data_IF_616708034868
#
_entry.id   IF_616708034868
#
_cell.length_a   1.000
_cell.length_b   1.000
_cell.length_c   1.000
_cell.angle_alpha   90.00
_cell.angle_beta   90.00
_cell.angle_gamma   90.00
#
_symmetry.space_group_name_H-M   'P 1'
#
loop_
_entity.id
_entity.type
_entity.pdbx_description
1 polymer ?
#
# COMPACT_ATOMS: atom_id res chain seq x y z
N UNK A 1 -6.45 -16.21 19.26
CA UNK A 1 -7.24 -15.43 20.10
C UNK A 1 -7.55 -14.46 18.76
N UNK A 2 -8.51 -14.06 17.98
CA UNK A 2 -8.39 -13.20 17.49
C UNK A 2 -8.44 -11.41 18.27
N UNK A 3 -7.58 -10.45 17.29
CA UNK A 3 -7.36 -9.43 17.73
C UNK A 3 -8.81 -9.02 18.13
N UNK A 4 -9.87 -9.37 18.70
CA UNK A 4 -11.40 -8.37 18.75
C UNK A 4 -11.67 -6.92 18.60
N UNK A 5 -10.31 -6.44 19.13
CA UNK A 5 -10.22 -4.87 19.46
C UNK A 5 -10.26 -4.36 18.30
N UNK A 6 -9.74 -4.82 16.41
CA UNK A 6 -10.30 -4.32 15.53
C UNK A 6 -11.06 -4.36 15.26
N UNK A 7 -11.96 -5.63 15.24
CA UNK A 7 -13.05 -5.48 14.61
C UNK A 7 -14.24 -5.08 14.90
N UNK A 8 -14.68 -4.59 15.93
CA UNK A 8 -15.10 -3.44 16.77
C UNK A 8 -14.89 -1.90 16.73
N UNK A 9 -14.21 -1.79 16.08
CA UNK A 9 -14.16 -0.47 15.45
C UNK A 9 -14.66 0.23 14.60
N UNK A 10 -16.00 0.52 14.28
CA UNK A 10 -16.47 1.43 13.38
C UNK A 10 -16.20 1.15 11.81
N UNK A 11 -16.65 -0.14 11.36
CA UNK A 11 -16.32 0.07 9.95
C UNK A 11 -17.63 -0.10 9.45
N UNK A 12 -18.13 0.61 8.55
CA UNK A 12 -19.44 0.70 7.56
C UNK A 12 -18.81 -0.14 6.59
N UNK A 13 -20.20 -1.23 5.43
CA UNK A 13 -19.63 -1.45 5.16
C UNK A 13 -19.40 -1.28 3.29
N UNK A 14 -19.31 0.35 3.17
CA UNK A 14 -19.71 1.33 2.39
C UNK A 14 -18.50 2.23 2.21
N UNK A 15 -18.15 3.20 1.06
CA UNK A 15 -17.23 4.17 0.93
C UNK A 15 -17.80 5.18 2.32
N UNK A 16 -16.69 5.95 2.63
CA UNK A 16 -17.19 6.62 3.59
C UNK A 16 -18.16 7.29 3.68
N UNK A 17 -18.61 8.44 1.93
CA UNK A 17 -19.66 8.37 2.18
C UNK A 17 -20.15 7.54 0.44
N UNK A 18 -21.86 7.05 1.10
CA UNK A 18 -22.58 7.10 -0.08
C UNK A 18 -23.30 7.73 -0.86
N UNK A 19 -23.28 9.34 -0.11
CA UNK A 19 -24.48 10.09 -0.62
C UNK A 19 -23.28 10.80 -2.10
N UNK A 20 -23.96 10.84 -3.30
CA UNK A 20 -23.89 11.25 -3.85
C UNK A 20 -23.46 13.18 -4.28
N UNK A 21 -24.11 13.80 -3.75
CA UNK A 21 -24.08 15.05 -3.58
C UNK A 21 -23.19 15.78 -2.39
N UNK A 22 -21.87 14.84 -1.97
CA UNK A 22 -20.68 15.04 -0.92
C UNK A 22 -20.05 16.27 -2.35
N UNK A 23 -20.05 17.24 -2.01
CA UNK A 23 -18.95 18.23 -2.67
C UNK A 23 -17.92 18.25 -1.88
N UNK A 24 -17.58 17.83 -1.25
CA UNK A 24 -16.30 17.63 -0.42
C UNK A 24 -15.52 19.02 0.11
N UNK A 25 -16.58 20.32 0.57
CA UNK A 25 -16.55 21.54 0.92
C UNK A 25 -15.67 21.38 2.37
N UNK A 26 -15.89 20.24 2.71
CA UNK A 26 -15.35 19.99 4.29
C UNK A 26 -14.22 19.78 4.20
N UNK A 27 -13.28 19.59 3.15
CA UNK A 27 -12.04 18.32 3.23
C UNK A 27 -10.97 19.33 2.57
N UNK A 28 -9.93 19.88 3.63
CA UNK A 28 -9.09 20.52 3.47
C UNK A 28 -8.39 20.45 2.26
N UNK A 29 -7.58 21.39 1.12
CA UNK A 29 -7.02 21.57 0.57
C UNK A 29 -5.61 20.96 0.10
N UNK A 30 -5.21 20.55 0.96
CA UNK A 30 -3.91 20.14 1.59
C UNK A 30 -4.24 19.11 2.52
N UNK A 31 -3.67 17.63 2.48
CA UNK A 31 -4.03 16.69 3.19
C UNK A 31 -2.74 15.40 3.18
N UNK A 32 -2.09 16.08 4.20
CA UNK A 32 -0.96 14.75 4.60
C UNK A 32 -0.86 14.15 5.80
N UNK A 33 -1.06 12.97 5.86
CA UNK A 33 -1.23 12.13 7.15
C UNK A 33 0.20 12.15 7.55
N UNK A 34 1.23 12.05 7.45
CA UNK A 34 2.46 12.46 7.96
C UNK A 34 2.69 13.61 9.13
N UNK A 35 1.84 14.19 8.48
CA UNK A 35 1.63 15.66 9.65
C UNK A 35 0.60 14.96 10.64
N UNK A 36 -0.62 14.64 10.20
CA UNK A 36 -1.73 14.65 11.13
C UNK A 36 -0.92 13.53 11.80
N UNK A 37 -1.17 12.21 11.24
CA UNK A 37 -0.73 11.27 12.40
C UNK A 37 0.61 10.83 12.69
N UNK A 38 1.70 11.73 13.13
CA UNK A 38 2.59 12.06 13.05
C UNK A 38 3.67 10.27 14.04
N UNK A 39 2.71 9.73 14.92
CA UNK A 39 2.72 8.86 15.94
C UNK A 39 2.74 7.38 15.00
N UNK A 40 2.20 7.91 13.79
CA UNK A 40 2.11 6.32 12.75
C UNK A 40 3.34 6.24 11.94
N UNK A 41 4.44 5.76 12.07
CA UNK A 41 5.67 5.34 11.69
C UNK A 41 5.37 4.57 9.64
N UNK A 42 4.39 3.97 9.95
CA UNK A 42 4.16 3.67 8.48
C UNK A 42 3.72 4.44 7.14
N UNK A 43 3.44 5.53 7.47
CA UNK A 43 3.60 6.65 6.85
C UNK A 43 4.74 7.10 6.15
N UNK A 44 5.66 6.66 6.97
CA UNK A 44 7.13 7.10 6.62
C UNK A 44 7.75 6.19 5.77
N UNK A 45 6.98 4.85 5.98
CA UNK A 45 8.23 4.04 5.49
C UNK A 45 7.86 3.83 4.10
N UNK A 46 8.92 3.74 3.12
CA UNK A 46 8.60 3.38 1.63
C UNK A 46 9.51 2.18 1.91
N UNK A 47 8.61 1.04 1.03
CA UNK A 47 8.84 -0.15 0.97
C UNK A 47 9.65 -0.88 -0.61
N UNK A 48 10.13 -1.65 -1.13
CA UNK A 48 11.12 -2.01 -2.28
C UNK A 48 10.67 -3.50 -2.88
N UNK A 49 9.81 -3.30 -3.71
CA UNK A 49 8.92 -4.96 -4.24
C UNK A 49 10.66 -5.48 -4.94
N UNK A 50 11.84 -5.33 -4.94
CA UNK A 50 12.72 -5.46 -5.61
C UNK A 50 12.53 -5.70 -7.21
N UNK A 51 12.99 -6.60 -7.98
CA UNK A 51 12.73 -7.19 -9.59
C UNK A 51 11.85 -8.24 -9.35
N UNK A 52 10.61 -7.79 -8.61
CA UNK A 52 9.15 -8.78 -8.50
C UNK A 52 7.86 -7.83 -8.81
N UNK A 53 7.22 -8.40 -9.48
CA UNK A 53 5.89 -7.81 -9.64
C UNK A 53 5.21 -7.52 -8.51
N UNK A 54 5.00 -7.41 -7.40
CA UNK A 54 4.30 -7.73 -6.41
C UNK A 54 3.59 -6.26 -5.78
N UNK A 55 4.03 -4.89 -6.54
CA UNK A 55 3.22 -4.18 -6.25
C UNK A 55 1.80 -3.82 -5.59
N UNK A 56 0.85 -4.83 -5.82
CA UNK A 56 -0.21 -5.33 -5.72
C UNK A 56 -0.33 -5.93 -4.03
N UNK A 57 0.30 -6.31 -3.48
CA UNK A 57 1.10 -6.75 -2.69
C UNK A 57 1.53 -5.90 -1.67
N UNK A 58 2.27 -5.20 -2.10
CA UNK A 58 3.32 -4.42 -1.41
C UNK A 58 2.23 -3.29 -1.46
N UNK A 59 1.58 -2.62 -1.79
CA UNK A 59 1.15 -1.30 -2.06
C UNK A 59 -0.30 -1.93 -0.88
N UNK A 60 -0.95 -3.00 -1.16
CA UNK A 60 -1.90 -3.44 0.38
C UNK A 60 -1.32 -3.88 1.45
N UNK A 61 -0.39 -4.07 2.22
CA UNK A 61 0.34 -4.50 2.98
C UNK A 61 0.68 -2.98 3.47
N UNK A 62 1.28 -2.32 3.04
CA UNK A 62 1.27 -0.42 3.05
C UNK A 62 0.38 -0.01 3.77
N UNK A 63 -0.70 -0.01 3.04
CA UNK A 63 -1.88 0.74 3.19
C UNK A 63 -2.54 -0.12 4.42
N UNK A 64 -2.68 -1.30 4.48
CA UNK A 64 -3.31 -2.23 6.04
C UNK A 64 -2.55 -1.56 7.02
N UNK A 65 -1.43 -1.64 7.12
CA UNK A 65 -0.39 -0.98 8.09
C UNK A 65 -0.64 0.36 8.33
N UNK A 66 -1.03 1.41 7.79
CA UNK A 66 -1.47 2.56 7.72
C UNK A 66 -3.12 2.48 8.73
N UNK A 67 -4.17 1.65 7.81
CA UNK A 67 -4.98 1.86 8.39
C UNK A 67 -5.48 0.81 10.04
N UNK A 68 -4.27 0.36 10.38
CA UNK A 68 -4.02 0.03 11.71
C UNK A 68 -3.86 0.58 12.54
N UNK A 69 -2.94 1.59 12.34
CA UNK A 69 -2.55 2.28 12.90
C UNK A 69 -3.46 3.39 13.30
N UNK A 70 -4.62 4.34 12.17
CA UNK A 70 -5.61 4.93 12.46
C UNK A 70 -6.44 4.33 12.86
N UNK A 71 -7.24 3.37 12.65
CA UNK A 71 -8.00 2.89 13.39
C UNK A 71 -7.90 2.44 14.80
N UNK A 72 -6.72 2.48 15.35
CA UNK A 72 -6.47 1.87 16.37
C UNK A 72 -5.70 3.42 17.44
N UNK A 73 -6.07 4.61 16.45
CA UNK A 73 -5.62 6.10 17.33
C UNK A 73 -4.45 6.08 17.83
N UNK A 74 -3.31 5.33 16.66
CA UNK A 74 -1.88 5.07 17.13
C UNK A 74 -1.56 3.97 18.12
N UNK A 75 -2.47 3.42 18.76
CA UNK A 75 -2.33 2.48 19.85
C UNK A 75 -1.66 1.24 19.18
N UNK A 76 -1.66 1.03 17.99
CA UNK A 76 -0.98 -0.07 17.62
C UNK A 76 -0.40 -0.13 16.21
N UNK A 77 0.79 -0.06 16.12
CA UNK A 77 2.12 0.11 14.87
C UNK A 77 1.90 -1.21 14.64
N UNK A 78 1.85 -1.76 13.47
CA UNK A 78 2.58 -3.29 12.57
C UNK A 78 2.57 -2.90 11.15
N UNK A 79 3.95 -3.50 10.72
CA UNK A 79 3.97 -3.56 9.26
C UNK A 79 3.30 -4.64 8.92
N UNK A 80 2.35 -4.74 8.15
CA UNK A 80 2.07 -5.91 7.39
C UNK A 80 2.69 -6.86 6.41
N UNK A 81 2.81 -8.02 6.35
CA UNK A 81 4.06 -8.83 5.62
C UNK A 81 3.39 -8.69 4.04
N UNK A 82 3.79 -7.76 3.55
CA UNK A 82 3.47 -8.23 1.84
C UNK A 82 4.69 -9.57 1.60
N UNK A 83 5.17 -10.15 2.11
CA UNK A 83 5.31 -11.51 1.83
C UNK A 83 4.24 -12.64 2.10
N UNK A 84 3.77 -12.49 2.80
CA UNK A 84 2.55 -13.57 3.40
C UNK A 84 1.18 -12.95 2.57
N UNK A 85 1.23 -12.03 2.08
CA UNK A 85 0.10 -11.68 1.03
C UNK A 85 0.65 -12.36 -0.12
N UNK A 86 1.76 -11.78 -1.24
CA UNK A 86 2.60 -12.50 -1.97
C UNK A 86 2.40 -13.63 -2.47
N UNK A 87 3.09 -14.79 -1.02
CA UNK A 87 3.34 -15.74 -1.41
C UNK A 87 2.24 -17.13 -0.90
N UNK A 88 1.22 -16.27 0.08
CA UNK A 88 0.05 -17.10 0.98
C UNK A 88 -0.88 -16.55 0.07
N UNK A 89 -1.59 -15.83 -0.61
CA UNK A 89 -2.53 -15.76 -1.26
C UNK A 89 -2.73 -16.89 -2.10
N UNK A 90 -1.76 -17.11 -2.97
CA UNK A 90 -2.46 -18.00 -3.97
C UNK A 90 -3.20 -17.77 -5.71
N UNK A 91 -3.32 -18.34 -5.84
CA UNK A 91 -3.84 -18.17 -7.31
C UNK A 91 -5.72 -17.36 -6.85
N UNK A 92 -6.20 -17.05 -5.78
CA UNK A 92 -6.87 -16.03 -6.08
C UNK A 92 -6.66 -14.70 -5.66
N UNK A 93 -5.57 -14.55 -5.38
CA UNK A 93 -4.57 -13.19 -5.39
C UNK A 93 -3.51 -13.49 -7.07
N UNK A 94 -3.00 -14.54 -7.93
CA UNK A 94 -2.71 -14.40 -8.56
C UNK A 94 -1.52 -15.11 -9.33
N UNK A 95 -0.57 -14.33 -9.77
CA UNK A 95 0.35 -15.01 -10.34
C UNK A 95 1.70 -14.57 -9.39
N UNK A 96 1.39 -13.73 -8.28
CA UNK A 96 2.79 -13.50 -6.90
C UNK A 96 3.37 -12.29 -7.98
N UNK A 97 4.83 -12.41 -8.36
CA UNK A 97 5.47 -12.07 -8.65
C UNK A 97 5.20 -10.94 -10.20
N UNK A 98 4.59 -12.07 -10.83
CA UNK A 98 4.23 -11.59 -12.50
C UNK A 98 2.36 -11.04 -12.36
N UNK A 99 2.30 -10.37 -11.41
CA UNK A 99 1.39 -9.16 -11.06
C UNK A 99 0.04 -9.42 -11.06
N UNK A 100 -1.44 -8.24 -9.96
CA UNK A 100 -2.53 -9.41 -9.72
C UNK A 100 -3.08 -7.71 -9.35
N UNK A 101 -4.66 -8.43 -9.18
CA UNK A 101 -5.62 -7.57 -8.67
C UNK A 101 -5.45 -7.33 -7.08
N UNK A 102 -4.77 -6.14 -6.83
CA UNK A 102 -5.10 -5.48 -5.12
C UNK A 102 -6.32 -5.49 -4.59
N UNK A 103 -7.38 -5.65 -4.72
CA UNK A 103 -8.47 -5.89 -4.42
C UNK A 103 -8.75 -7.45 -3.78
N UNK A 104 -7.78 -8.40 -4.14
CA UNK A 104 -8.14 -9.99 -3.57
C UNK A 104 -6.94 -9.89 -2.22
N UNK A 105 -6.16 -8.98 -2.69
CA UNK A 105 -5.18 -9.06 -1.37
C UNK A 105 -5.85 -8.19 0.06
N UNK A 106 -6.67 -7.10 -0.39
CA UNK A 106 -7.34 -7.08 0.93
C UNK A 106 -8.94 -7.76 1.24
N UNK A 107 -9.15 -9.14 0.32
CA UNK A 107 -10.05 -9.98 0.87
C UNK A 107 -9.07 -11.09 1.57
N UNK A 108 -7.75 -11.21 0.96
CA UNK A 108 -6.89 -11.84 2.05
C UNK A 108 -6.72 -11.34 3.07
N UNK A 109 -6.35 -10.08 3.42
CA UNK A 109 -6.28 -9.85 5.03
C UNK A 109 -7.75 -10.35 5.59
N UNK A 110 -9.25 -10.50 5.15
CA UNK A 110 -10.30 -10.72 6.00
C UNK A 110 -10.10 -11.96 6.19
N UNK A 111 -10.00 -12.99 5.15
CA UNK A 111 -10.12 -14.09 5.35
C UNK A 111 -9.23 -15.16 5.86
N UNK A 112 -7.87 -14.88 5.34
CA UNK A 112 -6.71 -15.79 6.14
C UNK A 112 -6.04 -14.90 6.96
N UNK A 113 -5.81 -13.37 6.78
CA UNK A 113 -5.28 -12.76 7.71
C UNK A 113 -4.00 -12.39 7.07
N UNK A 114 -2.98 -11.47 7.73
CA UNK A 114 -1.47 -11.07 7.23
C UNK A 114 -0.78 -11.40 8.78
N UNK A 115 0.29 -11.19 8.80
CA UNK A 115 0.85 -11.61 9.81
C UNK A 115 2.28 -10.39 9.91
N UNK A 116 3.14 -10.35 10.67
CA UNK A 116 4.16 -8.97 10.97
C UNK A 116 5.03 -9.14 9.54
N UNK A 117 5.60 -8.29 8.52
CA UNK A 117 6.14 -8.26 7.95
C UNK A 117 7.31 -6.74 8.18
N UNK A 118 8.48 -6.71 7.25
CA UNK A 118 9.14 -6.02 7.24
C UNK A 118 10.20 -5.55 6.03
N UNK A 119 11.22 -5.21 5.76
CA UNK A 119 12.50 -5.54 4.38
C UNK A 119 12.87 -6.79 4.54
N UNK A 120 13.63 -6.36 3.35
CA UNK A 120 14.67 -7.45 3.25
C UNK A 120 15.67 -7.84 4.15
N UNK A 121 15.51 -8.69 4.86
CA UNK A 121 16.50 -9.42 5.88
C UNK A 121 16.32 -8.68 7.11
N UNK A 122 14.68 -7.83 7.41
CA UNK A 122 14.21 -7.23 8.43
C UNK A 122 13.79 -7.89 9.72
N UNK A 123 14.17 -7.37 10.97
CA UNK A 123 14.16 -8.63 12.00
C UNK A 123 12.90 -7.99 12.90
N UNK A 124 12.54 -8.59 13.61
CA UNK A 124 11.20 -8.43 14.78
C UNK A 124 10.11 -8.34 14.52
N UNK A 125 9.98 -8.96 13.30
CA UNK A 125 8.83 -9.32 12.29
C UNK A 125 8.43 -10.80 12.16
N UNK A 126 7.54 -11.32 11.45
CA UNK A 126 7.19 -12.94 11.41
C UNK A 126 7.57 -13.08 10.18
N UNK A 127 7.11 -12.46 9.27
CA UNK A 127 7.52 -12.65 7.67
C UNK A 127 8.39 -11.22 6.87
N UNK A 128 9.59 -11.12 7.09
CA UNK A 128 10.48 -10.21 6.02
C UNK A 128 10.10 -10.35 4.42
N UNK A 129 10.38 -9.23 4.04
CA UNK A 129 10.73 -9.35 2.31
C UNK A 129 11.39 -10.30 1.72
N UNK A 130 11.11 -11.84 0.99
CA UNK A 130 12.04 -12.47 0.56
C UNK A 130 13.16 -12.49 -0.62
N UNK A 131 12.85 -11.20 -1.10
CA UNK A 131 13.32 -10.62 -2.40
C UNK A 131 14.35 -9.71 -1.78
N UNK A 132 15.39 -9.77 -2.14
CA UNK A 132 16.98 -8.92 -1.96
C UNK A 132 16.39 -7.54 -2.62
N UNK A 133 16.20 -6.16 -2.38
CA UNK A 133 16.50 -5.00 -3.33
C UNK A 133 17.51 -5.33 -4.49
N UNK A 134 16.73 -4.26 -5.55
CA UNK A 134 18.17 -4.69 -6.83
C UNK A 134 18.34 -3.06 -7.24
N UNK A 135 18.99 -2.80 -8.33
CA UNK A 135 20.13 -1.30 -8.51
C UNK A 135 20.62 -0.79 -7.19
N UNK A 136 20.65 0.72 -7.92
CA UNK A 136 21.36 1.90 -7.31
C UNK A 136 19.90 2.68 -7.02
N UNK A 137 19.67 2.78 -5.66
CA UNK A 137 18.22 4.03 -5.30
C UNK A 137 19.07 4.64 -4.60
N UNK A 138 20.01 5.37 -4.99
CA UNK A 138 20.40 6.89 -4.34
C UNK A 138 21.83 6.41 -3.49
N UNK A 139 21.84 6.39 -2.10
CA UNK A 139 22.51 5.86 -0.85
C UNK A 139 22.49 4.74 -0.08
N UNK A 140 21.62 4.26 -1.23
CA UNK A 140 21.00 2.79 -0.52
C UNK A 140 22.02 1.45 -0.29
N UNK A 141 22.33 0.41 0.03
CA UNK A 141 23.03 -0.85 0.32
C UNK A 141 22.65 -1.11 -1.17
N UNK A 142 23.71 -1.39 -1.95
CA UNK A 142 23.89 -1.86 -3.14
C UNK A 142 23.86 -3.65 -3.09
N UNK A 143 22.84 -4.16 -3.47
CA UNK A 143 22.71 -6.03 -3.55
C UNK A 143 22.75 -6.32 -4.31
N UNK A 144 23.34 -5.36 -5.90
CA UNK A 144 23.58 -6.04 -7.00
C UNK A 144 22.11 -5.53 -7.89
N UNK A 145 22.78 -6.00 -9.65
CA UNK A 145 21.70 -5.02 -10.39
C UNK A 145 20.75 -5.98 -10.20
N UNK A 146 19.57 -5.25 -10.92
CA UNK A 146 18.07 -6.01 -11.15
C UNK A 146 18.69 -7.12 -12.60
N UNK A 147 18.25 -8.59 -11.86
CA UNK A 147 17.86 -9.44 -13.62
C UNK A 147 16.49 -9.37 -13.61
N UNK A 148 16.09 -10.20 -14.28
CA UNK A 148 15.11 -10.68 -15.26
C UNK A 148 13.98 -10.52 -13.84
N UNK A 149 12.71 -11.03 -14.03
CA UNK A 149 11.50 -10.78 -13.06
C UNK A 149 11.88 -11.99 -12.25
N UNK A 150 11.76 -11.74 -10.74
CA UNK A 150 12.10 -12.91 -9.74
C UNK A 150 10.67 -14.52 -9.77
N UNK A 151 10.72 -15.64 -9.59
CA UNK A 151 10.21 -16.14 -9.36
C UNK A 151 9.32 -16.21 -8.23
N UNK A 152 8.48 -16.17 -7.67
CA UNK A 152 7.36 -16.33 -6.73
C UNK A 152 7.64 -17.14 -5.20
N UNK A 153 8.30 -16.98 -4.12
CA UNK A 153 8.64 -17.98 -3.39
C UNK A 153 8.10 -18.41 -2.50
N UNK A 154 8.24 -19.58 -2.42
CA UNK A 154 6.67 -20.47 -1.60
C UNK A 154 6.39 -19.87 -0.62
N UNK A 155 4.96 -20.32 -0.48
CA UNK A 155 4.31 -19.64 0.75
C UNK A 155 4.97 -20.54 2.02
N UNK A 156 5.13 -19.69 3.26
CA UNK A 156 5.96 -20.21 4.01
C UNK A 156 4.83 -19.95 5.49
N UNK A 157 4.28 -20.75 5.80
CA UNK A 157 2.99 -20.69 7.07
C UNK A 157 3.65 -20.47 8.13
N UNK A 158 4.66 -20.28 8.60
CA UNK A 158 6.27 -20.18 9.65
C UNK A 158 6.99 -18.63 9.89
N UNK A 159 6.92 -17.73 11.05
CA UNK A 159 7.73 -17.00 11.35
C UNK A 159 9.41 -17.42 10.86
N UNK A 160 9.93 -16.13 11.02
CA UNK A 160 10.94 -16.55 11.07
C UNK A 160 11.64 -16.52 12.03
N UNK A 161 13.15 -17.94 12.33
CA UNK A 161 13.61 -18.13 13.57
C UNK A 161 14.23 -16.68 14.18
N UNK A 162 13.83 -16.76 15.55
CA UNK A 162 14.19 -15.72 16.82
C UNK A 162 12.83 -15.30 17.12
N UNK A 163 11.51 -15.13 16.07
CA UNK A 163 10.51 -14.25 16.11
C UNK A 163 9.78 -14.72 17.28
N UNK A 164 9.42 -13.80 18.55
CA UNK A 164 8.68 -14.44 19.63
C UNK A 164 7.23 -15.04 19.06
N UNK A 165 6.55 -14.68 18.16
CA UNK A 165 4.84 -15.13 17.98
C UNK A 165 5.40 -15.91 17.15
N UNK A 166 4.34 -17.24 17.44
CA UNK A 166 4.30 -18.11 16.10
C UNK A 166 3.08 -17.72 14.71
N UNK A 167 3.41 -18.06 13.83
CA UNK A 167 2.16 -17.17 12.76
C UNK A 167 0.71 -17.50 13.15
N UNK A 168 0.24 -18.29 13.21
CA UNK A 168 -0.91 -18.39 13.35
C UNK A 168 -1.33 -17.17 14.30
N UNK A 169 -0.56 -17.16 15.41
CA UNK A 169 -0.97 -15.91 16.63
C UNK A 169 -0.27 -14.40 16.49
N UNK A 170 0.54 -13.97 15.27
CA UNK A 170 0.44 -12.74 14.72
C UNK A 170 -0.20 -12.64 13.44
N UNK A 171 -0.99 -13.54 12.91
CA UNK A 171 -1.97 -12.99 12.09
C UNK A 171 -3.00 -11.90 12.68
N UNK A 172 -3.16 -10.75 11.92
CA UNK A 172 -4.12 -10.02 11.96
C UNK A 172 -5.32 -10.12 11.20
N UNK A 173 -6.42 -9.47 11.28
CA UNK A 173 -7.75 -9.44 10.20
C UNK A 173 -8.55 -8.68 10.00
N UNK A 174 -8.63 -8.58 8.53
CA UNK A 174 -9.60 -7.51 8.30
C UNK A 174 -11.11 -7.97 8.50
N UNK A 175 -11.77 -6.92 8.48
CA UNK A 175 -13.41 -7.43 8.87
C UNK A 175 -13.91 -8.20 8.07
N UNK A 176 -14.45 -9.11 8.41
CA UNK A 176 -15.24 -10.18 6.91
C UNK A 176 -15.95 -9.11 5.97
N UNK A 177 -15.94 -9.30 4.85
CA UNK A 177 -16.95 -8.71 3.38
C UNK A 177 -16.12 -7.17 3.77
N UNK A 178 -15.48 -6.44 4.30
CA UNK A 178 -15.28 -5.24 4.25
C UNK A 178 -14.53 -4.39 3.21
N UNK A 179 -13.96 -5.14 2.14
CA UNK A 179 -13.11 -4.93 1.28
C UNK A 179 -13.69 -4.73 0.09
N UNK A 180 -13.73 -3.18 -0.02
CA UNK A 180 -14.72 -2.68 -1.19
C UNK A 180 -13.45 -1.82 -2.45
N UNK A 181 -14.43 -1.49 -3.37
CA UNK A 181 -13.65 -0.78 -4.53
C UNK A 181 -14.16 1.04 -4.34
N UNK A 182 -13.25 1.86 -3.84
CA UNK A 182 -13.74 3.18 -4.45
C UNK A 182 -14.20 3.48 -5.81
N UNK A 183 -15.36 4.30 -5.77
CA UNK A 183 -15.62 4.63 -7.09
C UNK A 183 -14.92 5.65 -7.46
N UNK A 184 -14.96 6.05 -8.88
CA UNK A 184 -13.82 7.18 -9.61
C UNK A 184 -14.08 8.58 -9.47
N UNK A 185 -14.17 9.02 -7.69
CA UNK A 185 -14.98 10.06 -7.94
C UNK A 185 -13.54 10.58 -6.34
N UNK A 186 -12.91 12.08 -6.93
CA UNK A 186 -11.94 12.39 -5.80
C UNK A 186 -12.51 12.82 -4.82
N UNK A 187 -13.53 13.06 -4.40
CA UNK A 187 -14.15 13.51 -3.03
C UNK A 187 -14.29 12.34 -1.92
N UNK A 188 -14.82 11.23 -2.75
CA UNK A 188 -15.00 9.87 -1.98
C UNK A 188 -13.83 9.50 -1.32
N UNK A 189 -12.58 9.91 -2.74
CA UNK A 189 -11.07 8.90 -2.27
C UNK A 189 -10.41 9.72 -1.26
N UNK A 190 -10.74 11.24 -1.38
CA UNK A 190 -9.99 11.93 -0.73
C UNK A 190 -10.52 12.07 0.96
N UNK A 191 -12.21 11.84 0.98
CA UNK A 191 -12.61 11.18 2.67
C UNK A 191 -12.42 10.29 2.82
N UNK A 192 -12.07 9.01 1.90
CA UNK A 192 -11.64 7.65 2.43
C UNK A 192 -10.27 7.74 3.25
N UNK A 193 -9.24 8.14 2.54
CA UNK A 193 -8.38 8.36 2.57
C UNK A 193 -8.02 9.49 4.16
N UNK A 194 -9.05 10.77 4.87
CA UNK A 194 -8.76 11.31 5.57
C UNK A 194 -9.50 10.37 6.72
N UNK A 195 -10.40 9.64 6.77
CA UNK A 195 -10.88 9.36 7.72
C UNK A 195 -10.55 8.10 8.18
N UNK A 196 -10.05 6.50 7.68
CA UNK A 196 -9.98 5.42 7.52
C UNK A 196 -8.14 5.61 7.13
N UNK A 197 -7.58 6.07 6.16
CA UNK A 197 -6.39 6.19 5.68
C UNK A 197 -5.97 5.60 4.43
N UNK A 198 -4.64 5.29 4.35
CA UNK A 198 -4.67 4.92 2.88
C UNK A 198 -4.82 4.45 1.90
N UNK A 199 -5.27 4.38 0.57
CA UNK A 199 -5.75 3.74 -0.19
C UNK A 199 -4.85 2.98 -1.14
N UNK A 200 -5.48 2.09 -1.83
CA UNK A 200 -4.73 1.40 -3.07
C UNK A 200 -4.69 1.69 -4.20
N UNK A 201 -4.38 2.75 -4.87
CA UNK A 201 -4.37 2.79 -6.45
C UNK A 201 -3.53 2.28 -7.55
N UNK A 202 -4.43 2.07 -8.66
CA UNK A 202 -3.28 1.36 -9.93
C UNK A 202 -3.73 2.50 -10.71
N UNK A 203 -2.43 3.08 -11.51
CA UNK A 203 -2.21 3.86 -12.76
C UNK A 203 -1.44 2.70 -13.96
N UNK A 204 -1.34 3.38 -15.09
CA UNK A 204 -1.20 2.56 -16.07
C UNK A 204 1.12 3.68 -15.82
N UNK A 205 1.37 2.62 -16.35
CA UNK A 205 3.34 3.07 -16.28
C UNK A 205 3.21 3.53 -18.21
N UNK A 206 3.89 4.85 -17.89
CA UNK A 206 4.39 5.04 -19.90
C UNK A 206 6.22 5.24 -19.42
N UNK A 207 7.03 5.28 -20.58
CA UNK A 207 8.42 4.94 -20.48
C UNK A 207 9.21 6.52 -19.66
N UNK A 208 8.17 7.88 -19.76
CA UNK A 208 8.69 8.73 -19.23
C UNK A 208 8.41 9.36 -17.92
N UNK A 209 7.77 7.91 -17.20
CA UNK A 209 7.38 7.44 -15.36
C UNK A 209 8.87 7.35 -14.76
N UNK A 210 9.94 6.57 -15.41
CA UNK A 210 11.21 6.34 -15.22
C UNK A 210 12.22 6.96 -15.37
N UNK A 211 11.81 8.53 -15.53
CA UNK A 211 12.45 9.94 -15.67
C UNK A 211 11.27 10.63 -14.55
N UNK A 212 11.14 9.89 -13.66
CA UNK A 212 10.52 11.23 -12.80
C UNK A 212 11.39 11.29 -11.61
N UNK A 213 11.70 12.69 -11.71
CA UNK A 213 12.70 13.05 -9.92
C UNK A 213 11.31 14.11 -8.97
N UNK A 214 10.92 14.88 -9.22
CA UNK A 214 10.13 15.83 -8.36
C UNK A 214 9.04 16.10 -9.04
N UNK A 215 8.04 17.23 -8.51
CA UNK A 215 6.76 17.82 -8.44
C UNK A 215 5.84 16.82 -9.01
N UNK A 216 4.82 17.30 -9.83
CA UNK A 216 3.36 16.13 -9.63
C UNK A 216 3.65 15.57 -11.27
N UNK A 217 4.15 14.12 -11.24
CA UNK A 217 3.74 13.24 -12.33
C UNK A 217 2.67 13.25 -13.39
N UNK A 218 2.88 14.41 -14.66
CA UNK A 218 1.32 13.98 -15.84
C UNK A 218 2.18 13.11 -16.81
N UNK A 219 1.40 12.04 -17.48
CA UNK A 219 2.15 11.86 -18.70
C UNK A 219 2.37 12.76 -20.12
N UNK A 220 3.13 13.23 -20.56
CA UNK A 220 3.98 13.45 -21.64
C UNK A 220 4.25 13.30 -22.54
N UNK A 221 5.41 12.51 -23.09
CA UNK A 221 5.62 11.60 -23.53
C UNK A 221 6.13 10.00 -23.32
N UNK A 222 6.64 9.36 -24.41
CA UNK A 222 6.90 7.62 -24.53
C UNK A 222 5.87 7.15 -24.63
N UNK A 223 5.85 5.83 -25.04
CA UNK A 223 4.89 4.49 -25.06
C UNK A 223 4.42 4.23 -23.99
N UNK A 224 3.04 3.51 -23.47
CA UNK A 224 2.75 2.46 -22.83
C UNK A 224 3.58 1.28 -22.52
N UNK A 225 4.27 1.16 -21.48
CA UNK A 225 5.29 -0.03 -21.02
C UNK A 225 4.27 -1.41 -20.92
N UNK A 226 3.08 -1.23 -21.22
CA UNK A 226 2.63 -2.70 -21.20
C UNK A 226 1.72 -3.12 -19.90
N UNK A 227 2.31 -2.53 -19.15
CA UNK A 227 2.06 -2.76 -17.54
C UNK A 227 1.55 -1.64 -16.77
N UNK A 228 0.64 -2.11 -15.55
CA UNK A 228 0.05 -0.96 -14.77
C UNK A 228 0.78 -1.38 -13.48
N UNK A 229 0.94 -0.17 -12.81
CA UNK A 229 1.33 -0.20 -11.23
C UNK A 229 0.61 0.43 -10.03
N UNK A 230 0.70 -0.64 -9.00
CA UNK A 230 -0.14 -0.60 -7.84
C UNK A 230 0.82 0.33 -6.55
N UNK A 231 0.22 1.52 -6.36
CA UNK A 231 0.76 2.29 -5.53
C UNK A 231 -0.39 2.60 -3.99
N UNK A 232 0.45 3.14 -2.79
CA UNK A 232 0.06 3.30 -1.72
C UNK A 232 -0.65 5.00 -1.73
N UNK A 233 -1.77 5.47 -1.91
CA UNK A 233 -2.11 6.11 -1.96
C UNK A 233 -2.10 7.40 -0.71
N UNK A 234 -1.55 8.38 -0.14
CA UNK A 234 -1.75 8.52 1.39
C UNK A 234 -2.32 10.20 1.92
N UNK A 235 -2.47 10.90 0.55
CA UNK A 235 -2.88 12.73 0.89
C UNK A 235 -2.76 12.76 -0.53
N UNK A 236 -3.34 14.51 -0.35
CA UNK A 236 -3.47 15.21 -1.56
C UNK A 236 -3.18 16.61 -1.21
N UNK A 237 -2.87 17.38 -2.46
CA UNK A 237 -2.32 18.76 -2.35
C UNK A 237 -2.19 19.61 -3.36
N UNK A 238 -2.14 21.10 -3.36
CA UNK A 238 -1.89 21.97 -4.58
C UNK A 238 -0.57 21.96 -4.92
N UNK A 239 0.14 22.27 -5.70
CA UNK A 239 1.37 22.56 -6.00
C UNK A 239 1.30 24.00 -6.60
N UNK A 240 1.53 25.08 -6.04
CA UNK A 240 1.56 26.58 -6.55
C UNK A 240 2.29 26.98 -7.77
N UNK A 241 3.57 26.25 -8.19
CA UNK A 241 3.92 25.70 -9.29
C UNK A 241 3.43 25.31 -10.45
N UNK A 242 2.32 24.60 -10.20
CA UNK A 242 2.38 24.47 -11.91
C UNK A 242 0.66 24.48 -12.09
N UNK A 243 -0.06 25.38 -12.91
CA UNK A 243 -1.15 25.68 -13.05
C UNK A 243 -2.69 25.08 -12.31
N UNK A 244 -2.86 25.40 -11.09
CA UNK A 244 -3.36 25.08 -10.02
C UNK A 244 -3.79 23.78 -9.99
N UNK A 245 -3.29 22.70 -10.38
CA UNK A 245 -3.86 21.43 -10.68
C UNK A 245 -3.59 20.82 -9.03
N UNK A 246 -4.83 19.89 -8.69
CA UNK A 246 -4.63 19.47 -7.35
C UNK A 246 -4.32 18.07 -7.59
N UNK A 247 -2.91 17.53 -7.04
CA UNK A 247 -2.54 16.26 -7.02
C UNK A 247 -2.62 15.64 -5.88
N UNK A 248 -2.77 14.25 -6.32
CA UNK A 248 -2.83 12.97 -5.04
C UNK A 248 -1.31 12.62 -4.65
N UNK A 249 -1.01 11.96 -3.34
CA UNK A 249 0.01 11.40 -3.21
C UNK A 249 0.46 10.20 -3.30
N UNK A 250 1.41 9.35 -3.60
CA UNK A 250 1.53 7.97 -3.50
C UNK A 250 2.59 7.76 -3.11
N UNK A 251 2.73 6.94 -2.18
CA UNK A 251 4.48 6.73 -1.42
C UNK A 251 4.78 5.53 -1.41
N UNK A 252 4.13 4.37 -1.81
CA UNK A 252 5.58 3.22 -2.43
C UNK A 252 6.19 3.07 -3.39
N UNK A 253 6.15 4.40 -4.05
CA UNK A 253 7.75 4.38 -4.74
C UNK A 253 8.07 6.02 -4.69
N UNK A 254 7.12 7.15 -3.56
CA UNK A 254 7.67 8.33 -3.40
C UNK A 254 6.72 9.05 -3.97
N UNK A 255 5.81 9.04 -4.78
CA UNK A 255 5.28 9.86 -6.07
C UNK A 255 4.40 11.00 -5.66
N UNK A 256 4.46 11.83 -6.49
CA UNK A 256 3.00 12.99 -6.46
C UNK A 256 2.28 12.69 -8.03
N UNK A 257 1.41 12.58 -8.28
CA UNK A 257 0.74 12.73 -9.52
C UNK A 257 -0.44 13.54 -9.58
N UNK A 258 -0.79 13.82 -10.47
CA UNK A 258 -1.97 14.87 -10.98
C UNK A 258 -3.11 13.78 -11.16
N UNK A 259 -4.28 14.13 -10.36
CA UNK A 259 -5.56 13.64 -9.71
C UNK A 259 -6.12 12.78 -11.02
N UNK A 260 -5.63 13.14 -12.91
CA UNK A 260 -6.35 12.80 -13.88
C UNK A 260 -5.49 11.52 -14.63
N UNK A 261 -4.65 11.27 -13.60
CA UNK A 261 -3.87 9.85 -14.30
C UNK A 261 -4.31 8.49 -13.85
#
# INVERSE_FOLDING_TARGET
MMDKAFANANQNLNPVVNDDNDTGADLPENYDPRIVWKNCSSFHTIRDQANCGSCWAVSTAAAISDRICIATKGKKQVYASDTDILTCCGARCGLGCRGWWHIEAWKFYEYDGVVSGGPYLGKGCCSPYPLHPCGQLGNETFYGNCRGMADTPPCKRRCQPGFRRIYRRDKRYGEPGRAYRLPRSEVKIRRDIKERGSVVAVFAVYEDFSHYQSGIYKHKAGRFTGGYHAVKMIGWGKDNGTDGSSSIFGTTIGVRMDSSV
#
